data_IF_314449047762
#
_entry.id   IF_314449047762
#
_cell.length_a   1.000
_cell.length_b   1.000
_cell.length_c   1.000
_cell.angle_alpha   90.00
_cell.angle_beta   90.00
_cell.angle_gamma   90.00
#
_symmetry.space_group_name_H-M   'P 1'
#
loop_
_entity.id
_entity.type
_entity.pdbx_description
1 polymer ?
#
# COMPACT_ATOMS: atom_id res chain seq x y z
N UNK A 1 4.19 -10.99 -7.17
CA UNK A 1 3.44 -9.38 -6.79
C UNK A 1 4.75 -8.88 -6.57
N UNK A 2 3.79 -7.83 -7.69
CA UNK A 2 5.23 -5.95 -7.37
C UNK A 2 4.45 -4.90 -6.41
N UNK A 3 5.42 -4.46 -6.16
CA UNK A 3 4.75 -3.22 -5.04
C UNK A 3 3.41 -2.49 -5.84
N UNK A 4 3.25 -2.77 -7.15
CA UNK A 4 2.05 -2.11 -7.61
C UNK A 4 1.26 -3.13 -7.66
N UNK A 5 0.97 -4.14 -7.78
CA UNK A 5 -0.12 -4.97 -7.74
C UNK A 5 -0.29 -5.01 -6.25
N UNK A 6 0.77 -4.75 -5.21
CA UNK A 6 0.20 -4.93 -3.92
C UNK A 6 -0.92 -3.72 -3.57
N UNK A 7 -0.07 -2.97 -3.80
CA UNK A 7 -1.00 -0.99 -3.69
C UNK A 7 -2.48 -1.38 -3.90
N UNK A 8 -2.47 -1.91 -5.34
CA UNK A 8 -3.67 -2.08 -6.14
C UNK A 8 -4.39 -3.24 -5.51
N UNK A 9 -4.25 -4.16 -4.88
CA UNK A 9 -4.95 -5.09 -3.74
C UNK A 9 -5.21 -4.70 -2.46
N UNK A 10 -4.37 -3.56 -2.29
CA UNK A 10 -4.38 -2.86 -0.73
C UNK A 10 -5.65 -1.76 -1.12
N UNK A 11 -5.93 -1.13 -2.08
CA UNK A 11 -6.92 -0.09 -2.22
C UNK A 11 -8.08 -0.96 -2.28
N UNK A 12 -7.69 -2.19 -2.94
CA UNK A 12 -9.52 -3.36 -3.11
C UNK A 12 -9.51 -3.21 -1.52
N UNK A 13 -9.15 -3.81 -0.62
CA UNK A 13 -9.30 -4.46 0.66
C UNK A 13 -9.64 -3.04 1.57
N UNK A 14 -9.44 -1.93 1.34
CA UNK A 14 -9.72 -0.48 1.53
C UNK A 14 -11.13 -0.68 1.69
N UNK A 15 -11.66 -0.77 -0.11
CA UNK A 15 -12.80 -0.38 -0.44
C UNK A 15 -14.01 -1.53 0.47
N UNK A 16 -12.96 -2.32 0.22
CA UNK A 16 -14.18 -3.54 0.92
C UNK A 16 -14.10 -3.63 2.48
N UNK A 17 -14.09 -3.20 2.86
CA UNK A 17 -13.51 -3.02 4.48
C UNK A 17 -12.85 -3.95 5.07
N UNK A 18 -12.27 -4.81 4.22
CA UNK A 18 -11.62 -5.75 4.94
C UNK A 18 -10.22 -5.69 5.48
N UNK A 19 -10.33 -5.08 7.05
CA UNK A 19 -8.98 -4.35 7.75
C UNK A 19 -8.39 -5.26 8.38
N UNK A 20 -8.56 -6.43 8.31
CA UNK A 20 -7.39 -7.77 8.92
C UNK A 20 -6.72 -8.02 7.77
N UNK A 21 -7.26 -8.69 6.66
CA UNK A 21 -6.46 -9.02 5.24
C UNK A 21 -5.60 -7.73 4.96
N UNK A 22 -5.95 -6.32 5.02
CA UNK A 22 -5.11 -5.03 4.65
C UNK A 22 -4.22 -4.73 5.43
N UNK A 23 -4.01 -4.96 7.20
CA UNK A 23 -3.51 -4.83 8.17
C UNK A 23 -2.48 -6.19 7.87
N UNK A 24 -2.69 -7.38 7.29
CA UNK A 24 -1.54 -8.40 6.88
C UNK A 24 -0.80 -8.32 5.95
N UNK A 25 -1.39 -7.77 5.20
CA UNK A 25 -0.72 -7.36 3.62
C UNK A 25 0.06 -5.88 3.83
N UNK A 26 -0.19 -5.03 4.59
CA UNK A 26 0.72 -3.71 5.10
C UNK A 26 2.31 -4.63 5.61
N UNK A 27 2.01 -5.41 6.86
CA UNK A 27 2.73 -5.90 7.27
C UNK A 27 4.05 -6.59 6.38
N UNK A 28 3.34 -7.47 5.45
CA UNK A 28 3.86 -8.22 4.09
C UNK A 28 5.14 -7.71 3.68
N UNK A 29 4.79 -5.97 3.58
CA UNK A 29 5.18 -5.03 2.41
C UNK A 29 5.88 -3.67 3.20
N UNK A 30 6.12 -3.80 4.18
CA UNK A 30 6.68 -2.67 4.68
C UNK A 30 8.10 -2.21 4.55
N UNK A 31 8.68 -3.34 4.85
CA UNK A 31 10.20 -3.50 4.24
C UNK A 31 10.55 -2.82 2.84
N UNK A 32 10.08 -3.74 1.90
CA UNK A 32 9.76 -3.53 0.27
C UNK A 32 9.31 -2.13 -0.02
N UNK A 33 7.84 -1.73 0.92
CA UNK A 33 7.94 -0.31 0.75
C UNK A 33 8.61 0.68 0.73
N UNK A 34 9.39 0.70 2.37
CA UNK A 34 10.63 1.12 2.72
C UNK A 34 11.75 1.21 1.75
N UNK A 35 11.94 -0.04 1.49
CA UNK A 35 13.00 0.13 0.12
C UNK A 35 12.89 0.70 -0.85
N UNK A 36 11.85 0.94 -1.66
CA UNK A 36 11.67 1.60 -2.65
C UNK A 36 11.43 2.98 -2.22
N UNK A 37 10.54 3.17 -1.31
CA UNK A 37 11.28 4.63 -1.18
C UNK A 37 12.71 5.66 -1.16
N UNK A 38 13.28 4.36 -0.13
CA UNK A 38 14.81 4.90 -0.14
C UNK A 38 15.86 4.81 -1.31
N UNK A 39 14.71 4.13 -2.61
CA UNK A 39 15.88 3.88 -3.84
C UNK A 39 16.56 4.83 -4.50
N UNK A 40 17.71 4.49 -5.11
CA UNK A 40 17.74 5.55 -6.03
C UNK A 40 17.90 5.86 -7.11
N UNK A 41 16.83 5.18 -7.62
CA UNK A 41 16.07 5.41 -8.93
C UNK A 41 14.66 5.97 -8.62
N UNK A 42 14.35 7.18 -9.01
CA UNK A 42 13.37 7.69 -9.05
C UNK A 42 11.96 7.09 -9.56
N UNK A 43 11.96 6.49 -10.25
CA UNK A 43 10.96 5.28 -10.61
C UNK A 43 10.43 4.87 -9.57
N UNK A 44 11.29 4.04 -9.20
CA UNK A 44 10.57 3.11 -7.81
C UNK A 44 10.13 4.10 -6.73
N UNK A 45 11.07 5.11 -6.21
CA UNK A 45 10.33 6.02 -5.34
C UNK A 45 8.74 6.55 -5.52
N UNK A 46 9.30 6.72 -6.96
CA UNK A 46 7.81 7.79 -7.29
C UNK A 46 6.37 5.93 -7.02
N UNK A 47 6.62 5.08 -7.24
CA UNK A 47 5.88 4.08 -7.21
C UNK A 47 5.43 3.54 -5.61
N UNK A 48 6.03 4.05 -4.89
CA UNK A 48 6.67 3.53 -3.58
C UNK A 48 5.64 4.76 -2.93
N UNK A 49 5.76 6.13 -3.29
CA UNK A 49 5.54 7.12 -2.64
C UNK A 49 3.04 7.11 -2.81
N UNK A 50 2.92 6.85 -3.99
CA UNK A 50 1.81 6.12 -4.89
C UNK A 50 1.24 5.13 -3.71
N UNK A 51 2.05 4.21 -3.53
CA UNK A 51 1.57 2.97 -2.78
C UNK A 51 1.37 3.65 -1.36
N UNK A 52 1.80 4.28 -0.72
CA UNK A 52 1.64 4.49 0.32
C UNK A 52 0.51 5.14 0.88
N UNK A 53 -0.38 6.01 -0.39
CA UNK A 53 -1.82 6.30 0.16
C UNK A 53 -2.46 4.87 -0.29
N UNK A 54 -2.46 4.08 -1.04
CA UNK A 54 -3.16 2.82 -1.37
C UNK A 54 -3.24 2.08 0.15
N UNK A 55 -2.41 2.01 0.74
CA UNK A 55 -2.16 0.84 2.07
C UNK A 55 -2.83 1.79 2.72
N UNK A 56 -3.48 2.66 3.06
CA UNK A 56 -4.15 3.48 4.38
C UNK A 56 -5.62 3.10 4.19
N UNK A 57 -6.07 2.50 5.30
CA UNK A 57 -7.49 1.90 5.43
C UNK A 57 -7.95 3.40 5.47
N UNK A 58 -9.52 2.66 4.85
CA UNK A 58 -10.18 4.17 4.24
C UNK A 58 -11.58 3.44 5.68
N UNK A 59 -11.30 4.53 6.75
CA UNK A 59 -12.36 4.70 7.50
C UNK A 59 -13.64 5.18 7.43
N UNK A 60 -14.55 4.70 7.02
CA UNK A 60 -15.62 5.28 6.50
C UNK A 60 -16.16 6.49 7.00
N UNK A 61 -15.79 7.59 6.90
CA UNK A 61 -16.40 8.91 7.22
C UNK A 61 -18.02 8.72 7.02
N UNK A 62 -18.80 8.31 7.71
CA UNK A 62 -20.24 8.71 7.74
C UNK A 62 -20.40 10.13 7.82
N UNK A 63 -20.49 11.09 6.78
CA UNK A 63 -21.14 12.14 7.13
C UNK A 63 -22.17 12.38 7.73
#
# INVERSE_FOLDING_TARGET
MTLLEAATKADELAQTGAERELATLRQEWDDELEAAARSPDYRERTVAYRAVGLFRFRQKVEL
#
